data_IF_161185079924
#
_entry.id   IF_161185079924
#
_cell.length_a   1.000
_cell.length_b   1.000
_cell.length_c   1.000
_cell.angle_alpha   90.00
_cell.angle_beta   90.00
_cell.angle_gamma   90.00
#
_symmetry.space_group_name_H-M   'P 1'
#
loop_
_entity.id
_entity.type
_entity.pdbx_description
1 polymer ?
#
# COMPACT_ATOMS: atom_id res chain seq x y z
N UNK A 1 -11.96 -54.07 10.80
CA UNK A 1 -12.84 -54.52 10.26
C UNK A 1 -14.14 -54.28 9.68
N UNK A 2 -14.01 -54.15 8.69
CA UNK A 2 -13.95 -55.06 7.29
C UNK A 2 -14.49 -54.35 6.23
N UNK A 3 -13.78 -53.62 5.12
CA UNK A 3 -14.11 -54.06 3.61
C UNK A 3 -15.17 -54.33 3.10
N UNK A 4 -15.95 -54.04 1.54
CA UNK A 4 -15.09 -53.86 0.63
C UNK A 4 -15.65 -52.96 -0.66
N UNK A 5 -15.38 -52.13 -1.21
CA UNK A 5 -14.40 -52.56 -2.41
C UNK A 5 -15.56 -52.86 -3.62
N UNK A 6 -15.90 -52.47 -4.63
CA UNK A 6 -15.55 -52.62 -6.14
C UNK A 6 -15.40 -51.23 -6.83
N UNK A 7 -14.30 -52.22 -7.61
CA UNK A 7 -13.77 -51.47 -8.76
C UNK A 7 -14.21 -51.26 -10.29
N UNK A 8 -13.69 -50.52 -11.65
CA UNK A 8 -13.46 -50.71 -12.59
C UNK A 8 -13.04 -49.58 -13.75
N UNK A 9 -12.26 -48.75 -13.70
CA UNK A 9 -11.63 -48.78 -14.59
C UNK A 9 -11.89 -48.48 -16.00
N UNK A 10 -11.98 -47.30 -16.54
CA UNK A 10 -11.01 -47.35 -18.27
C UNK A 10 -10.58 -45.89 -18.67
N UNK A 11 -8.97 -46.03 -18.70
CA UNK A 11 -8.32 -44.55 -19.14
C UNK A 11 -8.75 -44.28 -20.38
N UNK A 12 -8.15 -43.34 -21.11
CA UNK A 12 -7.68 -43.35 -22.43
C UNK A 12 -9.10 -42.06 -23.47
N UNK A 13 -8.33 -40.91 -23.60
CA UNK A 13 -6.57 -40.31 -24.26
C UNK A 13 -7.04 -38.85 -24.74
N UNK A 14 -6.12 -38.22 -24.47
CA UNK A 14 -5.53 -36.75 -24.82
C UNK A 14 -5.38 -36.81 -26.47
N UNK A 15 -5.93 -35.92 -27.27
CA UNK A 15 -5.46 -35.42 -28.73
C UNK A 15 -4.14 -34.39 -28.36
N UNK A 16 -3.02 -35.34 -29.52
CA UNK A 16 -1.92 -34.10 -29.63
C UNK A 16 -2.12 -33.71 -30.75
N UNK A 17 -1.61 -32.39 -31.13
CA UNK A 17 -1.21 -31.38 -32.24
C UNK A 17 -0.58 -31.99 -33.58
N UNK A 18 -0.74 -31.62 -34.60
CA UNK A 18 0.27 -31.99 -35.80
C UNK A 18 1.00 -31.12 -36.60
N UNK A 19 2.52 -31.42 -36.63
CA UNK A 19 3.48 -31.14 -36.95
C UNK A 19 3.54 -31.05 -38.88
N UNK A 20 4.64 -30.08 -39.52
CA UNK A 20 4.40 -30.26 -41.03
C UNK A 20 4.95 -30.88 -41.80
N UNK A 21 4.34 -30.96 -42.78
CA UNK A 21 5.23 -31.50 -44.26
C UNK A 21 5.77 -31.16 -45.09
N UNK A 22 6.83 -31.04 -44.85
CA UNK A 22 7.81 -30.55 -46.39
C UNK A 22 7.77 -31.81 -48.00
N UNK A 23 7.45 -30.53 -49.01
CA UNK A 23 7.96 -31.03 -50.25
C UNK A 23 8.00 -30.03 -50.81
N UNK A 24 9.87 -30.31 -50.99
CA UNK A 24 10.48 -29.71 -52.72
C UNK A 24 10.28 -30.73 -53.95
N UNK A 25 10.54 -30.12 -55.28
CA UNK A 25 10.79 -29.10 -55.96
C UNK A 25 10.41 -29.24 -57.19
N UNK A 26 10.60 -28.68 -58.29
CA UNK A 26 10.93 -28.52 -59.73
C UNK A 26 10.93 -27.30 -60.05
N UNK A 27 12.17 -26.67 -60.45
CA UNK A 27 12.99 -25.97 -61.57
C UNK A 27 13.14 -26.21 -62.60
N UNK A 28 12.85 -24.73 -63.53
CA UNK A 28 14.13 -24.17 -64.47
C UNK A 28 13.76 -23.18 -64.92
N UNK A 29 14.62 -22.48 -65.03
CA UNK A 29 15.69 -21.63 -65.77
C UNK A 29 14.58 -20.38 -66.79
N UNK A 30 15.22 -19.19 -66.51
CA UNK A 30 16.13 -18.33 -67.48
C UNK A 30 16.61 -17.43 -66.71
N UNK A 31 17.29 -16.65 -67.46
CA UNK A 31 18.56 -15.26 -66.52
C UNK A 31 17.84 -14.24 -67.98
N UNK A 32 19.17 -13.16 -67.27
CA UNK A 32 19.58 -12.33 -68.31
C UNK A 32 19.09 -10.99 -68.81
N UNK A 33 19.02 -9.91 -68.67
CA UNK A 33 19.55 -8.42 -69.31
C UNK A 33 19.18 -7.53 -68.34
N UNK A 34 20.52 -6.37 -68.39
CA UNK A 34 20.35 -4.95 -67.67
C UNK A 34 19.97 -3.92 -68.36
N UNK A 35 19.96 -2.90 -67.87
CA UNK A 35 19.99 -1.45 -68.41
C UNK A 35 20.16 -0.58 -69.25
N UNK A 36 19.60 0.37 -69.61
CA UNK A 36 19.92 1.75 -70.04
C UNK A 36 18.87 3.15 -69.65
N UNK A 37 18.96 3.95 -68.74
CA UNK A 37 18.55 5.46 -68.31
C UNK A 37 17.93 6.19 -69.95
N UNK A 38 17.00 6.86 -69.65
CA UNK A 38 16.95 8.54 -69.58
C UNK A 38 15.80 9.53 -69.10
N UNK A 39 16.44 10.65 -67.98
CA UNK A 39 15.31 11.86 -67.83
C UNK A 39 14.49 12.40 -68.86
N UNK A 40 13.83 12.91 -67.79
CA UNK A 40 13.09 14.38 -68.60
C UNK A 40 12.23 15.03 -66.98
N UNK A 41 13.10 16.28 -66.42
CA UNK A 41 12.59 17.37 -65.81
C UNK A 41 11.20 18.14 -66.55
N UNK A 42 10.36 18.79 -65.99
CA UNK A 42 10.04 20.15 -65.94
C UNK A 42 8.42 20.20 -65.92
N UNK A 43 8.31 21.12 -64.25
CA UNK A 43 7.39 21.71 -64.03
C UNK A 43 6.00 21.57 -64.51
N UNK A 44 5.15 21.38 -63.53
CA UNK A 44 3.97 22.06 -62.80
C UNK A 44 3.35 21.60 -61.62
N UNK A 45 3.35 22.04 -60.06
CA UNK A 45 3.15 23.33 -60.02
C UNK A 45 1.99 22.72 -58.51
N UNK A 46 2.38 22.97 -57.14
CA UNK A 46 1.74 23.27 -56.13
C UNK A 46 0.22 21.93 -55.30
N UNK A 47 1.20 21.14 -54.81
CA UNK A 47 0.25 20.59 -53.71
C UNK A 47 1.03 20.53 -52.68
N UNK A 48 2.27 21.41 -51.68
CA UNK A 48 2.41 21.49 -50.80
C UNK A 48 1.04 20.92 -49.56
N UNK A 49 1.40 19.49 -49.88
CA UNK A 49 0.93 19.00 -48.06
C UNK A 49 1.67 19.34 -47.38
N UNK A 50 1.13 20.79 -46.47
CA UNK A 50 1.31 20.67 -45.49
C UNK A 50 1.03 19.54 -44.47
N UNK A 51 1.84 18.71 -44.35
CA UNK A 51 1.55 17.73 -43.14
C UNK A 51 1.65 18.52 -42.22
N UNK A 52 0.20 18.95 -41.14
CA UNK A 52 0.05 19.51 -40.18
C UNK A 52 0.68 18.17 -39.51
N UNK A 53 2.35 18.47 -38.50
CA UNK A 53 2.55 17.99 -37.71
C UNK A 53 1.69 17.74 -36.60
N UNK A 54 0.45 16.74 -36.45
CA UNK A 54 -0.72 17.06 -35.09
C UNK A 54 0.76 16.73 -34.12
N UNK A 55 0.89 17.99 -33.28
CA UNK A 55 2.07 18.09 -32.27
C UNK A 55 1.51 16.70 -31.41
N UNK A 56 1.86 15.56 -31.49
CA UNK A 56 2.13 14.42 -31.01
C UNK A 56 2.14 14.51 -29.37
N UNK A 57 1.44 14.33 -28.53
CA UNK A 57 1.60 14.02 -26.91
C UNK A 57 2.62 14.20 -26.15
N UNK A 58 3.76 14.82 -26.17
CA UNK A 58 5.34 14.38 -25.49
C UNK A 58 4.59 14.49 -23.66
N UNK A 59 4.92 13.00 -23.62
CA UNK A 59 4.34 12.61 -22.25
C UNK A 59 5.42 12.54 -21.40
N UNK A 60 6.79 12.98 -22.67
CA UNK A 60 8.44 12.68 -21.36
C UNK A 60 8.32 14.08 -20.87
N UNK A 61 7.70 15.20 -21.93
CA UNK A 61 7.90 16.48 -21.28
C UNK A 61 6.95 16.88 -20.60
N UNK A 62 5.86 16.33 -20.04
CA UNK A 62 4.80 16.18 -18.66
C UNK A 62 5.67 15.51 -17.91
N UNK A 63 6.06 14.39 -18.12
CA UNK A 63 6.99 13.96 -16.73
C UNK A 63 7.96 14.52 -16.19
N UNK A 64 8.74 15.17 -16.73
CA UNK A 64 10.02 16.07 -16.22
C UNK A 64 9.13 17.54 -15.91
N UNK A 65 8.26 18.10 -16.29
CA UNK A 65 7.75 19.15 -15.42
C UNK A 65 6.86 18.88 -14.22
N UNK A 66 6.55 17.55 -14.01
CA UNK A 66 6.08 17.09 -12.93
C UNK A 66 7.11 17.22 -11.83
N UNK A 67 8.47 16.46 -12.22
CA UNK A 67 9.43 16.24 -11.57
C UNK A 67 10.00 17.53 -11.05
N UNK A 68 10.56 18.00 -11.96
CA UNK A 68 11.04 19.66 -12.00
C UNK A 68 10.23 20.40 -10.90
N UNK A 69 8.69 20.27 -10.77
CA UNK A 69 7.98 20.93 -9.96
C UNK A 69 7.90 20.39 -8.45
N UNK A 70 8.00 19.25 -8.45
CA UNK A 70 7.96 18.58 -7.05
C UNK A 70 9.72 18.58 -6.75
N UNK A 71 10.98 18.66 -7.20
CA UNK A 71 12.12 18.94 -7.04
C UNK A 71 12.28 20.50 -6.32
N UNK A 72 11.46 21.47 -6.69
CA UNK A 72 11.41 22.61 -6.53
C UNK A 72 12.03 22.92 -4.73
N UNK A 73 10.89 22.36 -4.13
CA UNK A 73 10.78 22.07 -2.64
C UNK A 73 10.54 20.65 -2.15
N UNK A 74 11.50 20.47 -1.22
CA UNK A 74 11.98 18.79 -0.58
C UNK A 74 12.39 19.20 1.12
N UNK A 75 11.53 19.96 1.25
CA UNK A 75 11.28 20.82 2.79
C UNK A 75 10.98 19.77 3.68
N UNK A 76 10.28 19.08 3.28
CA UNK A 76 8.69 18.21 4.45
C UNK A 76 9.75 16.73 4.35
N UNK A 77 11.13 16.91 3.79
CA UNK A 77 11.91 15.35 3.93
C UNK A 77 12.55 16.06 5.71
N UNK A 78 13.06 17.02 5.59
CA UNK A 78 13.91 17.61 6.84
C UNK A 78 14.15 16.88 7.98
N UNK A 79 13.20 16.53 8.61
CA UNK A 79 12.91 15.88 10.10
C UNK A 79 12.80 14.58 9.91
N UNK A 80 12.26 13.84 8.91
CA UNK A 80 11.98 12.54 8.87
C UNK A 80 14.32 11.83 8.57
N UNK A 81 14.29 11.03 9.58
CA UNK A 81 15.20 10.34 10.03
C UNK A 81 15.06 9.09 10.21
N UNK A 82 15.52 8.16 9.75
CA UNK A 82 15.11 6.45 10.04
C UNK A 82 15.66 6.12 11.57
N UNK A 83 14.54 4.97 11.47
CA UNK A 83 14.81 4.58 13.02
C UNK A 83 15.62 4.30 13.58
N UNK A 84 15.99 4.53 15.01
CA UNK A 84 17.27 4.20 15.52
C UNK A 84 17.34 2.69 15.92
N UNK A 85 19.11 2.02 16.12
CA UNK A 85 18.81 0.84 16.60
C UNK A 85 17.82 0.93 18.25
N UNK A 86 18.24 1.55 18.78
CA UNK A 86 17.58 1.75 20.23
C UNK A 86 15.63 1.73 20.63
N UNK A 87 15.41 2.15 19.42
CA UNK A 87 13.76 2.35 19.26
C UNK A 87 13.48 0.82 18.99
N UNK A 88 13.57 -0.21 18.19
CA UNK A 88 13.70 -1.44 18.03
C UNK A 88 13.60 -2.31 19.29
N UNK A 89 14.79 -1.82 20.06
CA UNK A 89 14.73 -2.63 21.63
C UNK A 89 13.98 -2.10 22.18
N UNK A 90 13.21 -0.59 22.06
CA UNK A 90 11.83 -0.22 22.80
C UNK A 90 10.76 -1.08 22.77
N UNK A 91 10.33 -0.98 21.25
CA UNK A 91 9.38 -1.74 20.81
C UNK A 91 8.98 -2.90 21.22
N UNK A 92 10.29 -3.81 21.17
CA UNK A 92 10.26 -5.03 21.96
C UNK A 92 9.78 -5.10 23.43
N UNK A 93 10.52 -4.37 24.11
CA UNK A 93 10.51 -3.95 25.37
C UNK A 93 8.50 -3.63 25.65
N UNK A 94 8.21 -2.46 25.22
CA UNK A 94 6.81 -2.43 25.53
C UNK A 94 6.21 -3.91 24.83
N UNK A 95 6.27 -4.48 23.94
CA UNK A 95 5.57 -5.49 23.51
C UNK A 95 5.71 -6.65 24.32
N UNK A 96 6.79 -6.77 24.97
CA UNK A 96 7.51 -7.99 26.54
C UNK A 96 6.32 -7.72 27.42
N UNK A 97 6.00 -5.87 27.74
CA UNK A 97 5.49 -5.78 29.16
C UNK A 97 3.93 -5.76 28.69
N UNK A 98 3.36 -6.04 27.74
CA UNK A 98 1.74 -6.32 27.21
C UNK A 98 2.03 -8.08 27.11
N UNK A 99 2.65 -8.76 27.19
CA UNK A 99 2.54 -10.12 27.12
C UNK A 99 2.64 -10.24 28.46
N UNK A 100 3.31 -10.07 29.50
CA UNK A 100 3.49 -10.35 30.36
C UNK A 100 1.87 -9.91 31.71
N UNK A 101 1.79 -9.01 30.84
CA UNK A 101 0.36 -8.32 31.47
C UNK A 101 -0.70 -9.99 31.06
N UNK A 102 -0.75 -10.17 30.30
CA UNK A 102 -1.39 -10.68 29.55
C UNK A 102 -1.10 -12.30 29.92
N UNK A 103 -0.20 -13.04 30.32
CA UNK A 103 0.11 -14.13 30.78
C UNK A 103 0.99 -15.04 29.65
N UNK A 104 1.15 -14.35 28.49
CA UNK A 104 1.80 -15.17 27.45
C UNK A 104 3.11 -15.27 27.57
N UNK A 105 3.77 -16.19 26.95
CA UNK A 105 4.97 -17.12 27.05
C UNK A 105 5.59 -16.42 25.87
N UNK A 106 5.62 -15.95 24.73
CA UNK A 106 5.78 -15.07 23.90
C UNK A 106 5.38 -14.60 22.62
N UNK A 107 5.28 -13.69 22.07
CA UNK A 107 4.96 -13.19 20.71
C UNK A 107 5.64 -13.95 19.51
N UNK A 108 4.95 -14.67 18.56
CA UNK A 108 5.73 -15.07 17.31
C UNK A 108 5.19 -14.43 15.99
N UNK A 109 5.99 -14.29 15.08
CA UNK A 109 5.61 -13.92 13.67
C UNK A 109 6.67 -13.96 13.24
N UNK A 110 6.04 -14.11 11.84
CA UNK A 110 6.80 -14.03 10.30
C UNK A 110 7.80 -12.87 9.43
N UNK A 111 8.45 -12.89 8.64
CA UNK A 111 8.73 -11.86 7.85
C UNK A 111 7.65 -10.93 7.35
N UNK A 112 7.52 -9.67 7.60
CA UNK A 112 6.40 -8.58 7.07
C UNK A 112 6.78 -7.78 7.91
N UNK A 113 5.59 -6.58 7.38
CA UNK A 113 5.40 -5.17 8.77
C UNK A 113 5.53 -5.32 9.81
N UNK A 114 5.01 -6.07 10.73
CA UNK A 114 5.52 -6.15 11.85
C UNK A 114 6.53 -6.76 12.26
N UNK A 115 7.57 -7.72 11.43
CA UNK A 115 8.94 -8.38 11.46
C UNK A 115 9.91 -7.13 11.13
N UNK A 116 9.64 -5.76 10.36
CA UNK A 116 10.06 -4.80 10.26
C UNK A 116 10.11 -3.11 11.05
N UNK A 117 8.80 -3.85 12.12
CA UNK A 117 8.62 -3.02 12.99
C UNK A 117 9.01 -2.93 14.00
N UNK A 118 9.57 -4.89 14.41
CA UNK A 118 10.31 -4.84 15.71
C UNK A 118 11.87 -5.04 15.44
N UNK A 119 12.16 -5.45 14.34
CA UNK A 119 13.87 -6.12 13.50
C UNK A 119 14.13 -4.82 12.79
N UNK A 120 13.70 -4.35 12.12
CA UNK A 120 14.45 -3.49 11.27
C UNK A 120 14.25 -4.18 9.93
N UNK A 121 13.97 -5.53 9.48
CA UNK A 121 13.88 -5.96 8.32
C UNK A 121 12.46 -5.78 7.40
N UNK A 122 12.51 -5.10 6.20
CA UNK A 122 11.61 -5.13 5.05
C UNK A 122 11.89 -6.79 4.49
N UNK A 123 10.59 -6.96 3.60
CA UNK A 123 10.57 -8.12 2.91
C UNK A 123 11.19 -7.82 1.45
N UNK A 124 11.85 -6.64 1.38
CA UNK A 124 12.83 -6.36 0.05
C UNK A 124 14.29 -5.74 0.42
N UNK A 125 14.49 -5.36 1.48
CA UNK A 125 16.06 -5.31 2.27
C UNK A 125 16.41 -6.72 2.25
N UNK A 126 15.73 -7.86 1.94
CA UNK A 126 16.15 -9.58 2.19
C UNK A 126 16.04 -9.98 0.95
N UNK A 127 14.86 -9.99 -0.09
CA UNK A 127 14.74 -10.69 -1.19
C UNK A 127 14.72 -11.71 -1.73
N UNK A 128 15.11 -12.82 -0.23
CA UNK A 128 14.14 -13.99 -0.99
C UNK A 128 13.76 -14.75 0.22
N UNK A 129 12.79 -14.01 1.18
CA UNK A 129 11.99 -14.30 1.75
C UNK A 129 10.90 -13.71 2.57
N UNK A 130 10.46 -13.09 1.39
CA UNK A 130 8.70 -13.16 1.41
C UNK A 130 8.08 -15.04 2.52
N UNK A 131 7.10 -14.68 3.41
CA UNK A 131 6.87 -15.87 3.91
C UNK A 131 6.57 -17.03 3.02
N UNK A 132 7.77 -18.00 3.11
CA UNK A 132 7.91 -19.12 2.14
C UNK A 132 7.58 -21.17 2.93
N UNK A 133 7.63 -21.77 2.49
CA UNK A 133 6.64 -23.01 2.94
C UNK A 133 7.64 -23.32 4.32
N UNK A 134 8.82 -22.55 4.17
CA UNK A 134 9.63 -23.27 5.43
C UNK A 134 9.85 -21.67 6.98
N UNK A 135 9.77 -22.47 7.44
CA UNK A 135 9.04 -21.67 8.90
C UNK A 135 10.95 -20.80 9.49
N UNK A 136 10.64 -19.33 9.36
CA UNK A 136 11.37 -18.51 9.51
C UNK A 136 10.34 -17.83 10.48
N UNK A 137 10.87 -17.37 12.38
CA UNK A 137 10.40 -17.10 13.02
C UNK A 137 10.92 -16.32 13.87
N UNK A 138 10.43 -14.88 14.04
CA UNK A 138 10.86 -14.05 15.37
C UNK A 138 9.99 -14.44 16.23
N UNK A 139 10.96 -13.95 17.85
CA UNK A 139 10.03 -14.51 19.09
C UNK A 139 10.64 -13.25 19.87
N UNK A 140 9.66 -13.14 20.64
CA UNK A 140 9.79 -12.01 21.90
C UNK A 140 9.15 -12.39 22.68
N UNK A 141 9.97 -13.08 24.22
CA UNK A 141 9.71 -13.59 24.83
C UNK A 141 9.74 -12.44 25.81
N UNK A 142 8.81 -12.27 27.40
CA UNK A 142 8.44 -11.63 28.38
C UNK A 142 10.02 -11.91 29.31
N UNK A 143 11.18 -11.34 29.78
CA UNK A 143 11.95 -11.61 30.74
C UNK A 143 11.64 -10.78 32.23
N UNK A 144 11.09 -11.06 33.29
CA UNK A 144 11.15 -10.25 34.22
C UNK A 144 12.23 -10.22 35.03
N UNK A 145 13.12 -9.22 35.10
CA UNK A 145 13.61 -8.87 36.60
C UNK A 145 14.13 -9.61 37.95
N UNK A 146 14.67 -9.69 38.58
CA UNK A 146 14.70 -9.83 40.35
C UNK A 146 13.94 -8.84 40.37
N UNK A 147 14.04 -7.49 40.21
CA UNK A 147 13.73 -5.96 40.66
C UNK A 147 11.86 -6.14 39.92
N UNK A 148 11.57 -6.81 38.97
CA UNK A 148 9.74 -6.79 38.81
C UNK A 148 10.01 -5.87 37.30
N UNK A 149 11.18 -5.96 36.90
CA UNK A 149 11.27 -4.73 35.51
C UNK A 149 11.01 -5.79 34.63
N UNK A 150 10.18 -5.97 33.50
CA UNK A 150 9.84 -6.45 32.05
C UNK A 150 10.64 -6.11 30.88
N UNK A 151 11.70 -6.66 30.20
CA UNK A 151 12.15 -6.75 29.18
C UNK A 151 12.11 -7.67 27.99
N UNK A 152 12.44 -7.55 26.30
CA UNK A 152 12.20 -8.23 25.70
C UNK A 152 13.53 -9.12 25.61
N UNK A 153 13.55 -10.16 25.60
CA UNK A 153 14.17 -11.14 25.35
C UNK A 153 13.91 -11.92 23.15
N UNK A 154 14.29 -11.29 22.49
CA UNK A 154 14.62 -12.12 21.29
C UNK A 154 15.19 -13.35 20.84
N UNK A 155 14.50 -14.13 20.22
CA UNK A 155 15.16 -15.16 20.06
C UNK A 155 14.76 -15.73 18.16
N UNK A 156 15.18 -16.39 17.23
CA UNK A 156 14.71 -16.81 16.14
C UNK A 156 14.39 -18.51 15.91
N UNK A 157 13.27 -18.97 15.09
CA UNK A 157 13.72 -20.16 14.44
C UNK A 157 14.25 -20.13 12.93
N UNK A 158 15.14 -20.94 12.57
CA UNK A 158 15.21 -20.84 11.13
C UNK A 158 15.66 -22.10 10.83
N UNK A 159 15.75 -21.90 9.42
CA UNK A 159 16.07 -23.42 9.28
C UNK A 159 18.08 -23.38 9.01
N UNK A 160 18.50 -24.72 9.35
CA UNK A 160 19.67 -24.48 9.57
C UNK A 160 20.83 -23.88 8.75
N UNK A 161 20.49 -24.67 7.46
CA UNK A 161 21.34 -24.27 6.27
C UNK A 161 21.31 -21.98 5.98
N UNK A 162 19.97 -21.72 6.53
CA UNK A 162 20.17 -20.23 6.80
C UNK A 162 20.69 -19.45 7.82
N UNK A 163 21.00 -20.20 8.61
CA UNK A 163 21.48 -19.45 9.92
C UNK A 163 22.44 -18.54 9.63
N UNK A 164 23.27 -18.31 9.07
CA UNK A 164 24.27 -17.56 8.66
C UNK A 164 23.97 -16.49 8.13
N UNK A 165 22.85 -16.89 6.94
CA UNK A 165 22.35 -15.23 6.15
C UNK A 165 21.73 -14.32 7.28
N UNK A 166 20.83 -15.06 8.31
CA UNK A 166 19.97 -15.06 9.58
C UNK A 166 20.78 -13.55 10.09
N UNK A 167 22.63 -14.10 10.68
CA UNK A 167 23.28 -13.46 11.03
C UNK A 167 23.84 -11.80 10.28
N UNK A 168 23.26 -11.82 9.24
CA UNK A 168 23.69 -11.19 8.30
C UNK A 168 23.07 -10.39 8.36
N UNK A 169 21.83 -9.94 8.60
CA UNK A 169 20.63 -9.06 8.54
C UNK A 169 20.84 -7.57 9.52
N UNK A 170 21.64 -7.70 10.23
CA UNK A 170 21.82 -6.95 11.04
C UNK A 170 20.44 -6.12 12.11
N UNK A 171 20.04 -6.94 12.25
CA UNK A 171 18.60 -7.01 12.97
C UNK A 171 19.45 -6.40 14.49
N UNK A 172 18.52 -5.17 14.53
CA UNK A 172 19.26 -4.67 16.28
C UNK A 172 19.15 -5.60 17.12
N UNK A 173 20.18 -5.83 18.15
CA UNK A 173 19.93 -6.40 19.27
C UNK A 173 20.97 -6.06 20.51
N UNK A 174 20.60 -6.58 21.86
CA UNK A 174 21.52 -6.39 22.80
C UNK A 174 22.81 -6.73 22.92
N UNK A 175 22.22 -8.62 22.56
CA UNK A 175 23.38 -9.29 22.05
C UNK A 175 24.22 -9.29 21.40
N UNK A 176 25.73 -9.42 21.52
CA UNK A 176 26.42 -9.91 20.26
C UNK A 176 26.22 -10.94 19.47
N UNK A 177 25.62 -11.79 19.53
CA UNK A 177 25.17 -12.76 18.87
C UNK A 177 23.28 -13.38 18.61
N UNK A 178 22.63 -13.07 17.72
CA UNK A 178 21.55 -13.65 17.80
C UNK A 178 21.08 -14.76 18.49
N UNK A 179 20.48 -15.34 19.32
CA UNK A 179 20.03 -16.24 19.73
C UNK A 179 18.84 -17.23 18.73
N UNK A 180 19.40 -18.33 18.15
CA UNK A 180 18.82 -18.77 16.79
C UNK A 180 18.59 -20.41 17.37
N UNK A 181 17.15 -21.14 17.28
CA UNK A 181 17.05 -22.16 17.30
C UNK A 181 16.81 -23.14 15.71
N UNK A 182 18.13 -23.29 15.73
CA UNK A 182 18.13 -24.06 14.23
C UNK A 182 17.22 -25.59 14.17
N UNK A 183 16.68 -25.55 13.27
CA UNK A 183 15.86 -26.82 12.57
C UNK A 183 16.60 -27.35 11.08
N UNK A 184 16.83 -28.72 10.80
CA UNK A 184 17.39 -29.46 9.79
C UNK A 184 16.17 -29.70 8.70
N UNK A 185 16.11 -30.30 7.67
CA UNK A 185 15.18 -29.55 6.79
C UNK A 185 14.12 -31.07 6.74
N UNK A 186 14.74 -32.31 7.89
CA UNK A 186 14.07 -33.63 7.49
C UNK A 186 13.36 -33.48 9.40
N UNK A 187 13.38 -31.90 10.28
CA UNK A 187 12.69 -31.95 11.31
C UNK A 187 11.57 -31.14 11.71
N UNK A 188 11.01 -31.39 12.28
CA UNK A 188 9.56 -30.94 12.77
C UNK A 188 9.96 -29.59 13.34
N UNK A 189 10.27 -28.05 12.49
CA UNK A 189 10.33 -26.66 12.72
C UNK A 189 9.80 -26.85 13.98
N UNK A 190 8.55 -26.97 14.52
CA UNK A 190 7.86 -26.83 15.72
C UNK A 190 8.12 -27.74 16.93
N UNK A 191 7.75 -29.14 16.82
CA UNK A 191 9.08 -29.57 17.74
C UNK A 191 10.13 -29.51 18.31
N UNK A 192 10.93 -29.12 17.07
CA UNK A 192 11.86 -28.47 17.41
C UNK A 192 12.16 -27.61 18.39
N UNK A 193 11.15 -26.35 17.73
CA UNK A 193 10.92 -25.11 18.83
C UNK A 193 10.92 -25.41 20.19
N UNK A 194 9.29 -26.58 20.34
CA UNK A 194 8.61 -26.21 22.19
C UNK A 194 9.87 -27.19 22.71
N UNK A 195 10.51 -28.31 21.87
CA UNK A 195 11.71 -28.93 22.82
C UNK A 195 13.14 -27.71 23.30
N UNK A 196 12.93 -26.46 22.36
CA UNK A 196 14.42 -25.68 22.56
C UNK A 196 14.36 -25.05 23.80
N UNK A 197 15.80 -24.74 24.13
CA UNK A 197 16.03 -24.14 25.14
C UNK A 197 15.00 -23.11 25.93
N UNK A 198 14.31 -22.79 24.86
CA UNK A 198 13.18 -21.22 25.19
C UNK A 198 12.18 -21.44 25.71
N UNK A 199 11.97 -22.79 25.65
CA UNK A 199 10.33 -23.62 26.26
C UNK A 199 10.76 -24.62 27.37
N UNK A 200 11.94 -24.48 27.14
CA UNK A 200 12.11 -25.90 28.56
C UNK A 200 11.51 -25.72 30.02
N UNK A 201 10.76 -26.56 30.39
CA UNK A 201 10.08 -26.83 31.62
C UNK A 201 8.65 -26.28 31.26
N UNK A 202 8.34 -25.79 30.66
CA UNK A 202 6.69 -25.25 30.45
C UNK A 202 6.29 -26.34 29.06
N UNK A 203 5.26 -27.29 29.62
CA UNK A 203 4.02 -28.44 28.88
C UNK A 203 3.29 -27.60 27.67
N UNK A 204 3.02 -26.57 27.96
CA UNK A 204 2.17 -26.13 26.76
C UNK A 204 1.70 -24.62 27.11
N UNK A 205 3.41 -23.92 26.24
CA UNK A 205 3.48 -22.59 26.33
C UNK A 205 2.62 -21.79 25.39
N UNK A 206 2.08 -20.68 26.02
CA UNK A 206 1.28 -20.01 25.57
C UNK A 206 1.90 -18.90 24.49
N UNK A 207 1.71 -18.82 23.01
CA UNK A 207 2.03 -18.30 22.00
C UNK A 207 0.97 -17.27 21.53
N UNK A 208 1.11 -15.55 21.47
CA UNK A 208 0.53 -14.39 20.35
C UNK A 208 1.21 -14.66 19.36
N UNK A 209 0.05 -14.80 18.82
CA UNK A 209 0.32 -14.79 17.38
C UNK A 209 0.03 -13.73 16.44
N UNK A 210 1.24 -13.48 15.68
CA UNK A 210 0.81 -12.32 15.01
C UNK A 210 -0.29 -12.46 14.06
N UNK A 211 -0.91 -11.37 13.95
CA UNK A 211 -2.70 -11.29 12.99
C UNK A 211 -1.98 -11.51 11.63
N UNK A 212 -1.12 -11.64 11.33
CA UNK A 212 -0.60 -11.95 9.45
C UNK A 212 0.15 -13.06 9.47
N UNK A 213 0.39 -13.90 10.15
CA UNK A 213 0.94 -15.31 10.81
C UNK A 213 0.16 -15.76 9.73
N UNK A 214 0.84 -17.17 8.76
CA UNK A 214 0.74 -17.87 7.86
C UNK A 214 -0.14 -19.24 9.02
N UNK A 215 -1.84 -19.58 8.52
CA UNK A 215 -2.45 -20.53 8.98
C UNK A 215 -1.93 -21.51 9.52
N UNK A 216 -1.25 -22.46 8.74
CA UNK A 216 -0.38 -23.44 8.52
C UNK A 216 0.58 -23.79 9.66
N UNK A 217 1.15 -22.23 10.23
CA UNK A 217 2.42 -21.74 11.19
C UNK A 217 1.32 -22.52 12.23
N UNK A 218 0.51 -22.01 12.72
CA UNK A 218 -0.38 -21.33 13.45
C UNK A 218 -0.61 -22.32 13.89
N UNK A 219 -1.31 -23.81 12.91
CA UNK A 219 -1.87 -25.21 13.14
C UNK A 219 -0.31 -25.83 13.27
N UNK A 220 0.31 -25.69 12.92
CA UNK A 220 1.94 -25.95 13.04
C UNK A 220 2.43 -26.32 14.98
N UNK A 221 2.21 -25.00 15.22
CA UNK A 221 2.60 -24.56 16.86
C UNK A 221 1.88 -25.70 17.70
N UNK A 222 0.25 -25.20 17.26
CA UNK A 222 -0.77 -26.12 17.98
C UNK A 222 -0.59 -27.43 17.89
N UNK A 223 -0.43 -27.98 17.01
CA UNK A 223 -0.03 -29.17 16.90
C UNK A 223 1.60 -29.76 17.43
N UNK A 224 2.13 -28.93 17.43
CA UNK A 224 3.65 -29.48 18.58
C UNK A 224 3.16 -29.27 20.17
N UNK A 225 2.50 -28.42 20.81
CA UNK A 225 1.99 -28.14 22.05
C UNK A 225 1.67 -26.83 22.68
N UNK A 226 1.89 -26.05 21.82
CA UNK A 226 1.48 -24.26 22.02
C UNK A 226 0.53 -24.32 22.31
N UNK A 227 -0.27 -23.66 22.92
CA UNK A 227 -1.57 -22.86 22.68
C UNK A 227 -1.03 -21.48 22.25
N UNK A 228 -2.16 -21.01 21.01
CA UNK A 228 -1.66 -20.21 20.24
C UNK A 228 -2.98 -18.95 20.31
N UNK A 229 -2.85 -17.61 20.57
CA UNK A 229 -3.89 -16.91 20.94
C UNK A 229 -3.89 -15.96 19.63
N UNK A 230 -4.65 -14.88 19.58
CA UNK A 230 -4.65 -13.42 18.98
C UNK A 230 -4.52 -12.48 19.54
N UNK A 231 -4.21 -11.28 19.27
CA UNK A 231 -3.73 -10.04 19.81
C UNK A 231 -4.55 -9.84 20.98
N UNK A 232 -4.03 -9.23 22.22
CA UNK A 232 -4.30 -8.61 23.08
C UNK A 232 -4.41 -6.99 22.86
N UNK A 233 -5.49 -6.33 23.48
CA UNK A 233 -5.25 -4.51 22.93
C UNK A 233 -3.96 -4.12 23.43
N UNK A 234 -3.35 -4.52 24.75
CA UNK A 234 -2.20 -3.86 24.73
C UNK A 234 -1.15 -4.20 23.93
N UNK A 235 -0.92 -5.49 23.48
CA UNK A 235 -0.06 -5.59 22.02
C UNK A 235 -0.15 -5.08 20.91
N UNK A 236 -1.50 -4.51 21.06
CA UNK A 236 -1.43 -3.58 19.77
C UNK A 236 -1.63 -2.55 19.60
N UNK A 237 -1.69 -2.04 20.83
CA UNK A 237 -1.57 -0.69 21.55
C UNK A 237 -0.29 -0.15 20.58
N UNK A 238 0.89 -1.21 21.19
CA UNK A 238 2.51 -1.12 20.74
C UNK A 238 2.70 -0.70 19.36
N UNK A 239 1.79 -0.91 18.11
CA UNK A 239 2.19 -0.12 16.80
C UNK A 239 1.17 0.58 16.56
N UNK A 240 -0.36 0.77 17.27
CA UNK A 240 -1.44 1.98 17.03
C UNK A 240 -0.66 3.11 17.40
N UNK A 241 0.07 3.06 19.15
CA UNK A 241 0.77 4.51 19.36
C UNK A 241 1.97 4.99 18.69
N UNK A 242 2.24 5.45 17.74
CA UNK A 242 3.29 6.45 17.27
C UNK A 242 4.47 6.82 18.19
N UNK A 243 5.69 6.58 17.97
CA UNK A 243 6.77 7.44 18.54
C UNK A 243 7.09 8.74 17.42
N UNK A 244 7.87 9.71 18.37
CA UNK A 244 7.58 10.98 17.55
C UNK A 244 8.69 10.77 16.42
N UNK A 245 9.71 9.90 15.94
CA UNK A 245 10.07 9.81 15.01
C UNK A 245 9.22 9.21 13.85
N UNK A 246 8.28 8.18 14.30
CA UNK A 246 7.44 7.52 13.40
C UNK A 246 6.68 8.64 12.72
N UNK A 247 6.03 9.20 13.63
CA UNK A 247 4.95 10.98 12.82
C UNK A 247 5.72 11.35 12.25
N UNK A 248 7.10 12.01 12.50
CA UNK A 248 7.87 12.58 11.29
C UNK A 248 8.19 11.91 10.40
N UNK A 249 8.18 10.75 10.14
CA UNK A 249 8.38 9.64 8.65
C UNK A 249 7.07 9.34 8.22
N UNK A 250 5.96 9.53 8.74
CA UNK A 250 4.07 9.60 8.43
C UNK A 250 4.65 11.01 7.67
N UNK A 251 5.01 11.78 8.44
CA UNK A 251 4.63 13.20 7.69
C UNK A 251 5.11 13.48 6.49
N UNK A 252 6.46 13.14 6.33
CA UNK A 252 7.27 12.91 5.39
C UNK A 252 6.61 12.40 4.18
N UNK A 253 6.14 11.04 4.19
CA UNK A 253 6.11 10.54 2.87
C UNK A 253 4.53 10.82 2.79
N UNK A 254 3.59 11.32 3.67
CA UNK A 254 2.17 11.81 3.77
C UNK A 254 2.30 12.68 2.82
N UNK A 255 2.88 14.12 2.83
CA UNK A 255 3.36 15.45 2.56
C UNK A 255 3.78 15.02 1.39
N UNK A 256 5.01 14.72 1.27
CA UNK A 256 5.58 14.04 0.08
C UNK A 256 4.92 13.94 -1.12
N UNK A 257 3.50 13.29 -0.86
CA UNK A 257 2.92 12.25 -1.49
C UNK A 257 1.65 13.21 -2.14
N UNK A 258 0.99 13.81 -1.51
CA UNK A 258 0.49 15.27 -1.61
C UNK A 258 1.00 16.41 -2.55
N UNK A 259 2.15 16.63 -2.48
CA UNK A 259 2.75 17.37 -3.33
C UNK A 259 3.26 16.94 -4.46
N UNK A 260 3.56 15.68 -4.69
CA UNK A 260 3.36 15.03 -6.05
C UNK A 260 2.81 15.27 -6.92
N UNK A 261 1.64 14.83 -6.06
CA UNK A 261 0.03 14.89 -7.08
C UNK A 261 -0.35 16.39 -7.54
N UNK A 262 0.28 17.75 -6.51
CA UNK A 262 0.01 19.15 -6.63
C UNK A 262 0.83 19.42 -7.86
N UNK A 263 2.33 18.85 -7.81
CA UNK A 263 3.11 19.06 -8.52
C UNK A 263 3.20 18.50 -9.78
N UNK A 264 2.53 17.37 -10.07
CA UNK A 264 2.11 16.99 -11.67
C UNK A 264 0.89 17.60 -12.60
N UNK A 265 -0.10 17.79 -11.64
CA UNK A 265 -1.32 18.38 -11.68
C UNK A 265 -1.18 19.67 -12.84
N UNK A 266 -0.29 20.61 -12.85
CA UNK A 266 -0.05 21.58 -13.85
C UNK A 266 0.36 21.43 -15.20
N UNK A 267 0.67 20.15 -14.81
CA UNK A 267 1.17 19.80 -16.33
C UNK A 267 0.52 18.76 -17.16
N UNK A 268 -0.70 18.13 -16.72
CA UNK A 268 -1.13 17.47 -17.35
C UNK A 268 -1.79 18.55 -18.54
N UNK A 269 -2.17 17.76 -19.64
CA UNK A 269 -3.12 18.04 -20.31
C UNK A 269 -3.88 16.93 -20.90
N UNK A 270 -5.08 17.73 -21.91
CA UNK A 270 -5.88 16.68 -22.18
C UNK A 270 -4.86 15.32 -23.29
N UNK A 271 -5.66 14.49 -23.77
CA UNK A 271 -5.39 12.98 -24.29
C UNK A 271 -4.22 12.22 -23.46
N UNK A 272 -3.74 12.54 -22.53
CA UNK A 272 -3.24 11.22 -21.53
C UNK A 272 -4.09 10.35 -21.25
N UNK A 273 -3.70 9.43 -21.37
CA UNK A 273 -4.33 8.31 -20.78
C UNK A 273 -4.33 7.84 -18.72
N UNK A 274 -4.91 7.24 -18.30
CA UNK A 274 -4.93 7.27 -17.14
C UNK A 274 -3.44 6.41 -16.37
N UNK A 275 -3.08 5.09 -17.42
CA UNK A 275 -1.70 4.86 -17.51
C UNK A 275 -0.67 5.58 -17.81
N UNK A 276 -0.72 6.40 -18.29
CA UNK A 276 0.41 7.48 -18.97
C UNK A 276 0.55 8.33 -17.53
N UNK A 277 -0.62 9.17 -16.67
CA UNK A 277 -0.88 9.96 -15.37
C UNK A 277 -0.26 9.02 -14.18
N UNK A 278 -0.51 7.88 -14.74
CA UNK A 278 0.05 7.10 -13.15
C UNK A 278 1.54 6.62 -13.38
N UNK A 279 1.68 6.24 -14.61
CA UNK A 279 3.54 6.24 -14.95
C UNK A 279 4.20 7.87 -14.68
N UNK A 280 3.69 8.72 -14.83
CA UNK A 280 4.07 10.18 -14.57
C UNK A 280 4.06 10.37 -13.42
N UNK A 281 3.36 10.10 -12.10
CA UNK A 281 3.14 9.94 -10.92
C UNK A 281 4.04 8.80 -9.75
N UNK A 282 4.46 7.98 -10.74
CA UNK A 282 5.04 6.93 -10.40
C UNK A 282 6.82 7.48 -10.54
N UNK A 283 7.00 7.98 -11.66
CA UNK A 283 8.45 8.35 -12.10
C UNK A 283 8.78 9.59 -11.14
N UNK A 284 7.56 10.47 -10.57
CA UNK A 284 7.89 11.43 -9.85
C UNK A 284 8.25 11.63 -8.20
N UNK A 285 7.61 10.50 -8.03
CA UNK A 285 8.38 9.71 -6.60
C UNK A 285 9.34 8.95 -6.49
N UNK A 286 9.83 8.39 -7.61
CA UNK A 286 11.12 7.50 -7.17
C UNK A 286 11.89 8.76 -7.35
N UNK A 287 11.81 9.88 -8.21
CA UNK A 287 12.56 10.94 -8.42
C UNK A 287 13.12 11.62 -7.04
N UNK A 288 12.33 11.28 -6.00
CA UNK A 288 12.46 11.87 -4.85
C UNK A 288 12.98 10.80 -3.70
N UNK A 289 13.36 9.75 -4.32
CA UNK A 289 13.86 8.44 -3.28
C UNK A 289 12.51 7.95 -2.46
N UNK A 290 11.14 7.74 -2.88
CA UNK A 290 10.42 6.96 -2.16
C UNK A 290 10.28 5.86 -3.03
N UNK A 291 9.33 4.73 -2.61
CA UNK A 291 9.72 3.33 -3.09
C UNK A 291 8.09 3.53 -3.50
N UNK A 292 7.62 2.50 -4.41
CA UNK A 292 6.47 2.61 -4.50
C UNK A 292 5.47 1.59 -3.97
N UNK A 293 4.00 1.77 -4.22
CA UNK A 293 3.14 0.97 -2.98
C UNK A 293 1.98 0.72 -3.95
N UNK A 294 1.46 1.93 -4.54
CA UNK A 294 0.08 1.45 -5.26
C UNK A 294 0.06 3.40 -6.26
N UNK A 295 -0.26 2.83 -7.25
CA UNK A 295 -1.16 4.35 -7.88
C UNK A 295 -1.99 3.92 -8.35
N UNK A 296 -3.59 4.90 -8.39
CA UNK A 296 -4.95 4.42 -8.75
C UNK A 296 -5.19 5.86 -9.11
N UNK A 297 -5.05 5.68 -10.57
CA UNK A 297 -5.72 6.73 -11.13
C UNK A 297 -6.64 7.01 -12.55
N UNK A 298 -7.96 6.97 -12.02
CA UNK A 298 -9.10 7.09 -12.36
C UNK A 298 -10.06 8.16 -13.27
N UNK A 299 -10.33 8.42 -14.20
CA UNK A 299 -11.31 9.41 -14.92
C UNK A 299 -12.99 9.23 -15.27
N UNK A 300 -13.45 9.97 -14.67
CA UNK A 300 -15.23 10.17 -14.88
C UNK A 300 -15.52 8.64 -14.48
N UNK A 301 -16.21 8.44 -14.69
CA UNK A 301 -17.05 6.95 -14.66
C UNK A 301 -16.36 5.57 -14.15
N UNK A 302 -15.04 6.15 -14.53
CA UNK A 302 -13.81 4.37 -13.71
C UNK A 302 -13.62 5.44 -12.39
N UNK A 303 -13.77 6.41 -11.92
CA UNK A 303 -13.61 7.12 -10.30
C UNK A 303 -14.85 7.03 -9.32
N UNK A 304 -16.01 6.26 -10.62
CA UNK A 304 -16.87 5.86 -9.46
C UNK A 304 -16.85 4.28 -8.82
N UNK A 305 -15.66 3.32 -9.25
CA UNK A 305 -15.03 2.45 -8.52
C UNK A 305 -14.04 2.74 -7.83
N UNK A 306 -14.41 2.47 -6.25
CA UNK A 306 -13.45 2.65 -5.07
C UNK A 306 -11.77 2.01 -5.50
N UNK A 307 -11.79 1.15 -6.17
CA UNK A 307 -10.05 0.31 -6.10
C UNK A 307 -10.28 0.02 -8.07
N UNK A 308 -10.90 0.70 -8.67
CA UNK A 308 -10.86 0.77 -10.39
C UNK A 308 -11.66 -0.26 -10.44
N UNK A 309 -11.84 -0.85 -12.11
CA UNK A 309 -12.13 -2.20 -12.40
C UNK A 309 -11.44 -2.57 -13.83
N UNK A 310 -11.68 -3.48 -14.18
CA UNK A 310 -10.73 -4.56 -15.46
C UNK A 310 -11.04 -3.66 -17.04
N UNK A 311 -11.60 -2.37 -17.11
CA UNK A 311 -11.20 -2.02 -18.22
C UNK A 311 -10.90 -0.44 -18.15
N UNK A 312 -9.85 -0.25 -17.24
CA UNK A 312 -9.20 1.14 -16.55
C UNK A 312 -7.95 0.96 -17.41
N UNK A 313 -6.94 2.32 -17.19
CA UNK A 313 -5.82 2.53 -17.75
C UNK A 313 -5.78 3.25 -19.33
N UNK A 314 -6.66 2.94 -20.45
CA UNK A 314 -6.78 3.44 -21.74
C UNK A 314 -7.60 4.87 -21.62
N UNK A 315 -8.11 5.28 -20.64
CA UNK A 315 -9.47 6.35 -20.87
C UNK A 315 -8.71 8.04 -21.26
N UNK A 316 -8.93 8.17 -21.70
CA UNK A 316 -8.19 9.64 -22.04
C UNK A 316 -8.07 10.97 -21.35
N UNK A 317 -7.73 11.87 -20.95
CA UNK A 317 -8.21 13.13 -19.98
C UNK A 317 -8.60 13.59 -21.35
N UNK A 318 -9.57 14.49 -20.51
CA UNK A 318 -10.30 15.98 -21.20
C UNK A 318 -10.16 16.91 -19.83
N UNK A 319 -10.74 18.16 -20.09
CA UNK A 319 -10.71 19.20 -19.24
C UNK A 319 -11.48 19.11 -18.46
N UNK A 320 -12.68 18.47 -18.55
CA UNK A 320 -13.96 18.24 -17.81
C UNK A 320 -13.96 17.18 -17.17
N UNK A 321 -12.55 16.33 -17.31
CA UNK A 321 -12.91 14.70 -16.96
C UNK A 321 -12.49 14.90 -14.84
N UNK A 322 -13.84 14.65 -14.35
CA UNK A 322 -13.43 14.38 -13.20
C UNK A 322 -11.92 13.01 -12.70
N UNK A 323 -11.10 13.87 -11.85
CA UNK A 323 -9.80 12.53 -11.66
C UNK A 323 -10.08 12.27 -10.70
N UNK A 324 -9.91 11.06 -10.33
CA UNK A 324 -9.59 10.52 -9.25
C UNK A 324 -8.16 10.18 -8.83
N UNK A 325 -6.99 10.08 -8.33
CA UNK A 325 -6.00 9.61 -7.48
C UNK A 325 -6.07 9.35 -6.59
N UNK A 326 -5.57 8.02 -6.17
CA UNK A 326 -5.09 7.53 -5.17
C UNK A 326 -3.92 6.71 -4.97
N UNK A 327 -3.10 7.25 -4.05
CA UNK A 327 -1.69 6.64 -4.24
C UNK A 327 -1.10 6.74 -3.06
N UNK A 328 0.04 5.79 -2.86
CA UNK A 328 0.55 5.35 -1.58
C UNK A 328 2.13 5.19 -2.09
N UNK A 329 2.88 5.35 -1.09
CA UNK A 329 4.43 5.60 -1.23
C UNK A 329 4.86 4.81 -0.37
N UNK A 330 6.46 4.66 -0.03
CA UNK A 330 6.67 4.00 1.06
C UNK A 330 8.18 5.30 1.25
N UNK A 331 8.25 5.51 2.43
CA UNK A 331 9.76 6.34 2.89
C UNK A 331 10.28 5.59 4.21
N UNK A 332 11.55 5.12 4.05
CA UNK A 332 12.48 4.93 5.08
C UNK A 332 11.43 3.75 6.41
N UNK A 333 10.42 3.09 5.24
CA UNK A 333 9.49 2.20 5.96
C UNK A 333 8.06 2.42 6.26
N UNK A 334 7.95 3.42 6.44
CA UNK A 334 6.67 4.12 6.66
C UNK A 334 5.84 4.53 5.41
N UNK A 335 4.79 4.13 5.64
CA UNK A 335 3.15 4.55 4.19
C UNK A 335 3.18 5.39 4.52
N UNK A 336 2.51 5.60 3.23
CA UNK A 336 1.72 7.36 2.31
C UNK A 336 0.58 6.02 1.90
N UNK A 337 -0.50 6.60 1.77
CA UNK A 337 -2.05 6.53 1.49
C UNK A 337 -2.80 7.61 1.50
N UNK A 338 -3.01 8.11 -0.19
CA UNK A 338 -3.86 9.99 -0.13
C UNK A 338 -4.68 9.74 -1.51
N UNK A 339 -5.82 10.35 -1.57
CA UNK A 339 -6.69 10.37 -2.48
C UNK A 339 -6.80 11.64 -2.84
N UNK A 340 -6.94 12.19 -4.09
CA UNK A 340 -7.33 13.45 -4.59
C UNK A 340 -8.49 13.68 -5.75
N UNK A 341 -9.38 14.36 -5.67
CA UNK A 341 -10.58 14.08 -7.10
C UNK A 341 -10.25 15.88 -7.20
N UNK A 342 -10.04 16.20 -8.57
CA UNK A 342 -10.01 17.06 -8.86
C UNK A 342 -10.39 17.30 -10.56
N UNK A 343 -10.35 18.59 -11.03
CA UNK A 343 -10.28 18.43 -12.57
C UNK A 343 -8.45 19.84 -12.77
N UNK A 344 -8.59 19.50 -14.62
CA UNK A 344 -7.22 20.13 -14.91
C UNK A 344 -7.55 21.53 -15.41
N UNK A 345 -6.46 22.67 -15.74
CA UNK A 345 -6.93 24.16 -15.87
C UNK A 345 -7.59 23.68 -17.41
N UNK A 346 -8.42 25.06 -18.01
CA UNK A 346 -8.47 24.89 -18.96
C UNK A 346 -8.14 26.60 -19.13
N UNK A 347 -7.43 26.51 -20.29
CA UNK A 347 -6.73 27.72 -21.42
C UNK A 347 -7.47 28.93 -20.63
N UNK A 348 -7.61 30.16 -20.63
CA UNK A 348 -7.55 31.14 -20.16
C UNK A 348 -8.83 31.84 -21.53
N UNK A 349 -9.74 32.45 -21.16
CA UNK A 349 -10.43 32.73 -22.27
C UNK A 349 -10.89 32.13 -23.22
N UNK A 350 -10.70 30.96 -23.08
CA UNK A 350 -11.62 29.40 -23.90
C UNK A 350 -12.84 28.88 -22.92
N UNK A 351 -13.89 29.33 -22.87
CA UNK A 351 -14.79 28.88 -22.17
C UNK A 351 -14.99 27.21 -22.65
N UNK A 352 -15.32 26.61 -21.71
CA UNK A 352 -15.76 25.15 -21.56
C UNK A 352 -16.11 24.35 -23.30
N UNK A 353 -14.60 24.35 -23.89
CA UNK A 353 -15.30 24.20 -25.27
C UNK A 353 -16.56 23.15 -25.55
N UNK A 354 -16.30 22.39 -24.67
CA UNK A 354 -17.37 21.20 -24.26
C UNK A 354 -18.21 21.52 -22.60
N UNK A 355 -19.44 21.23 -23.57
CA UNK A 355 -20.58 21.47 -22.25
C UNK A 355 -20.20 20.21 -21.45
N UNK A 356 -20.22 20.16 -20.19
CA UNK A 356 -20.15 18.76 -19.65
C UNK A 356 -21.42 18.85 -18.69
N UNK A 357 -22.50 18.25 -18.82
CA UNK A 357 -23.90 17.47 -18.48
C UNK A 357 -24.21 17.25 -16.51
N UNK A 358 -22.45 17.08 -16.25
CA UNK A 358 -22.12 16.77 -15.02
C UNK A 358 -21.85 17.63 -13.66
N UNK A 359 -20.97 18.86 -14.66
CA UNK A 359 -20.27 19.67 -13.70
C UNK A 359 -20.97 20.32 -12.30
N UNK A 360 -22.12 20.57 -12.47
CA UNK A 360 -23.07 20.85 -11.10
C UNK A 360 -23.35 19.68 -10.04
N UNK A 361 -23.04 18.73 -10.50
CA UNK A 361 -23.13 17.59 -9.42
C UNK A 361 -21.94 17.25 -8.91
N UNK A 362 -20.93 17.24 -10.05
CA UNK A 362 -19.54 17.33 -9.54
C UNK A 362 -19.12 17.84 -8.79
N UNK A 363 -19.43 19.25 -9.16
CA UNK A 363 -18.88 20.22 -8.29
C UNK A 363 -19.77 20.67 -6.45
N UNK A 364 -21.08 20.11 -6.31
CA UNK A 364 -21.76 20.05 -5.80
C UNK A 364 -21.05 18.66 -4.65
N UNK A 365 -20.57 17.37 -5.12
CA UNK A 365 -20.71 15.86 -4.24
C UNK A 365 -18.78 16.08 -4.01
N UNK A 366 -18.11 17.29 -4.65
CA UNK A 366 -17.45 17.36 -4.32
C UNK A 366 -16.88 18.47 -2.85
N UNK A 367 -17.87 19.36 -3.12
CA UNK A 367 -17.99 19.85 -1.79
C UNK A 367 -18.40 19.29 -0.56
N UNK A 368 -19.41 18.16 -1.06
CA UNK A 368 -20.09 17.22 0.63
C UNK A 368 -19.03 16.30 0.71
N UNK A 369 -18.42 15.91 -0.10
CA UNK A 369 -16.96 14.78 0.86
C UNK A 369 -16.10 16.00 1.05
N UNK A 370 -15.71 17.27 0.95
CA UNK A 370 -15.13 17.89 1.71
C UNK A 370 -15.61 18.47 3.34
N UNK A 371 -16.62 18.30 2.95
CA UNK A 371 -17.75 18.78 4.25
C UNK A 371 -17.57 17.47 5.36
N UNK A 372 -18.13 16.38 4.91
CA UNK A 372 -17.33 14.80 5.56
C UNK A 372 -16.17 14.93 6.24
N UNK A 373 -15.26 15.14 5.04
CA UNK A 373 -13.75 14.93 5.85
C UNK A 373 -13.84 16.05 7.28
N UNK A 374 -14.41 16.98 6.83
CA UNK A 374 -14.17 18.35 7.48
C UNK A 374 -15.08 17.89 8.78
N UNK A 375 -16.02 17.52 9.09
CA UNK A 375 -17.31 16.60 10.02
C UNK A 375 -16.03 15.71 10.90
N UNK A 376 -15.27 14.68 10.02
CA UNK A 376 -14.48 13.65 10.65
C UNK A 376 -13.34 14.25 11.29
N UNK A 377 -12.73 14.96 10.68
CA UNK A 377 -11.26 15.89 11.12
C UNK A 377 -11.24 16.24 12.49
N UNK A 378 -12.91 17.11 13.04
CA UNK A 378 -13.54 17.26 14.06
C UNK A 378 -13.79 16.25 15.30
N UNK A 379 -13.77 15.10 14.43
CA UNK A 379 -14.48 14.16 15.41
C UNK A 379 -12.75 13.43 16.07
N UNK A 380 -11.69 13.60 15.43
CA UNK A 380 -10.88 12.69 15.85
C UNK A 380 -10.29 13.51 16.95
N UNK A 381 -10.84 13.23 18.02
CA UNK A 381 -10.26 13.48 19.51
C UNK A 381 -9.97 12.28 20.40
N UNK A 382 -9.22 12.49 21.64
CA UNK A 382 -9.12 11.50 22.23
C UNK A 382 -10.62 11.03 23.13
N UNK A 383 -10.69 9.81 23.40
CA UNK A 383 -11.84 8.79 23.87
C UNK A 383 -12.87 9.34 23.30
N UNK A 384 -13.10 9.79 21.77
CA UNK A 384 -13.83 9.66 20.67
C UNK A 384 -13.93 8.40 20.26
N UNK A 385 -14.65 7.51 20.37
CA UNK A 385 -14.88 5.89 19.30
C UNK A 385 -14.44 5.94 18.28
N UNK A 386 -13.68 5.06 17.79
CA UNK A 386 -13.62 4.82 16.01
C UNK A 386 -15.02 5.30 15.39
N UNK A 387 -16.42 4.59 15.45
CA UNK A 387 -17.47 4.86 14.96
C UNK A 387 -17.91 6.24 14.87
N UNK A 388 -17.76 7.00 16.28
CA UNK A 388 -17.93 7.90 16.15
C UNK A 388 -17.52 9.40 15.08
N UNK A 389 -16.01 8.94 14.48
CA UNK A 389 -15.56 9.41 13.76
C UNK A 389 -16.47 9.27 12.55
N UNK A 390 -16.77 7.96 11.91
CA UNK A 390 -16.90 7.33 10.52
C UNK A 390 -18.69 7.87 10.56
N UNK A 391 -18.98 8.00 11.68
CA UNK A 391 -20.80 8.69 11.63
C UNK A 391 -20.80 10.23 11.42
N UNK A 392 -19.27 10.53 12.08
CA UNK A 392 -19.40 12.36 11.74
C UNK A 392 -19.50 12.78 9.93
N UNK A 393 -18.83 12.07 9.35
CA UNK A 393 -18.52 12.13 7.69
C UNK A 393 -19.72 11.60 7.49
N UNK A 394 -20.29 10.31 7.48
CA UNK A 394 -21.47 9.65 6.79
C UNK A 394 -22.93 10.39 7.09
N UNK A 395 -22.92 11.19 8.02
CA UNK A 395 -23.93 12.11 8.53
C UNK A 395 -23.95 12.96 7.50
N UNK A 396 -23.52 13.84 7.19
CA UNK A 396 -23.02 14.77 6.09
C UNK A 396 -23.55 14.10 4.84
N UNK A 397 -23.09 13.05 4.39
CA UNK A 397 -23.32 12.89 3.65
C UNK A 397 -24.56 12.00 2.70
N UNK A 398 -25.43 11.30 4.25
CA UNK A 398 -26.75 10.91 4.28
C UNK A 398 -27.59 11.97 4.22
N UNK A 399 -27.48 12.94 4.75
CA UNK A 399 -28.29 14.20 4.81
C UNK A 399 -28.10 14.91 3.43
N UNK A 400 -27.33 14.88 2.99
CA UNK A 400 -26.97 15.37 1.23
C UNK A 400 -27.75 14.35 0.50
N UNK A 401 -28.47 13.64 0.76
CA UNK A 401 -28.99 12.91 -0.12
C UNK A 401 -27.62 11.30 -0.81
N UNK A 402 -27.00 11.50 -0.53
CA UNK A 402 -26.21 10.56 -1.23
C UNK A 402 -25.60 9.53 -0.09
N UNK A 403 -25.69 9.15 0.44
CA UNK A 403 -25.65 8.12 1.55
C UNK A 403 -25.20 6.80 0.94
N UNK A 404 -26.62 6.35 -0.50
CA UNK A 404 -25.93 4.91 -1.22
C UNK A 404 -24.44 5.32 -1.78
N UNK A 405 -23.85 6.33 -2.49
CA UNK A 405 -22.61 6.60 -2.25
C UNK A 405 -21.66 6.50 -1.64
N UNK A 406 -21.57 6.49 -0.57
CA UNK A 406 -21.14 5.93 0.66
C UNK A 406 -20.36 5.05 1.27
N UNK A 407 -19.60 3.72 0.23
CA UNK A 407 -19.60 2.28 0.35
C UNK A 407 -19.47 1.95 0.86
N UNK A 408 -17.88 2.41 1.12
CA UNK A 408 -17.07 2.06 2.77
C UNK A 408 -16.87 2.58 4.16
N UNK A 409 -16.03 2.04 5.14
CA UNK A 409 -15.19 2.60 5.78
C UNK A 409 -15.12 4.24 5.72
N UNK A 410 -14.85 4.91 7.28
CA UNK A 410 -14.33 6.29 6.96
C UNK A 410 -12.45 6.08 6.95
N UNK A 411 -12.19 5.16 7.20
CA UNK A 411 -10.79 5.05 7.11
C UNK A 411 -10.25 3.76 7.95
N UNK A 412 -8.98 4.14 8.04
CA UNK A 412 -8.18 2.91 8.94
C UNK A 412 -6.58 3.43 9.31
N UNK A 413 -6.27 2.72 10.38
CA UNK A 413 -4.94 3.20 11.20
C UNK A 413 -3.90 3.20 10.40
N UNK A 414 -3.07 4.09 10.12
CA UNK A 414 -2.00 3.58 8.88
C UNK A 414 -0.37 4.05 9.62
N UNK A 415 0.69 3.39 9.27
CA UNK A 415 1.79 3.74 10.04
C UNK A 415 3.17 3.04 9.48
N UNK A 416 3.51 1.81 9.76
CA UNK A 416 4.67 1.28 9.04
C UNK A 416 4.23 0.23 7.83
N UNK A 417 2.63 -0.25 8.09
CA UNK A 417 1.64 -0.59 6.76
C UNK A 417 0.54 0.37 7.08
N UNK A 418 0.08 0.58 5.55
CA UNK A 418 -1.24 1.53 4.79
C UNK A 418 -1.97 1.06 5.81
N UNK A 419 -2.67 -0.03 5.45
CA UNK A 419 -3.84 -0.69 6.88
C UNK A 419 -3.72 -0.92 7.71
N UNK A 420 -3.64 -0.50 8.75
CA UNK A 420 -3.55 -1.60 10.27
C UNK A 420 -4.75 -1.30 11.01
N UNK A 421 -4.62 -1.91 12.31
CA UNK A 421 -5.41 -1.45 13.46
C UNK A 421 -5.40 0.40 13.84
N UNK A 422 -6.51 0.65 14.71
CA UNK A 422 -7.87 0.35 14.44
C UNK A 422 -8.58 1.17 13.01
N UNK A 423 -9.82 0.01 12.90
CA UNK A 423 -10.63 0.40 11.84
C UNK A 423 -11.78 1.85 12.00
N UNK A 424 -11.69 2.83 11.66
CA UNK A 424 -12.96 3.84 11.72
C UNK A 424 -14.22 3.33 10.44
N UNK A 425 -15.24 2.49 11.22
CA UNK A 425 -16.16 2.44 10.84
C UNK A 425 -17.06 2.03 11.71
N UNK A 426 -18.56 2.60 11.39
CA UNK A 426 -19.67 2.68 11.86
C UNK A 426 -20.25 2.14 13.42
N UNK A 427 -19.86 0.95 13.39
CA UNK A 427 -19.82 -0.48 14.34
C UNK A 427 -18.36 -0.24 15.15
N UNK A 428 -17.57 0.35 15.31
CA UNK A 428 -16.53 0.13 15.98
C UNK A 428 -16.61 1.01 17.08
N UNK A 429 -17.25 0.71 18.16
CA UNK A 429 -18.04 1.23 19.07
C UNK A 429 -17.30 1.58 20.76
N UNK A 430 -16.26 0.20 20.48
CA UNK A 430 -15.43 0.13 21.85
C UNK A 430 -14.13 0.04 21.44
N UNK A 431 -13.56 0.68 20.68
CA UNK A 431 -12.26 0.87 20.49
C UNK A 431 -12.14 2.67 20.04
N UNK A 432 -12.11 3.38 21.50
CA UNK A 432 -11.34 4.36 21.94
C UNK A 432 -10.02 4.78 20.71
N UNK A 433 -10.14 6.17 20.73
CA UNK A 433 -9.17 6.76 20.01
C UNK A 433 -8.44 7.51 20.98
N UNK A 434 -7.13 7.06 20.73
CA UNK A 434 -6.06 7.19 22.36
C UNK A 434 -5.05 8.04 21.21
N UNK A 435 -4.14 9.29 22.03
CA UNK A 435 -3.06 9.96 21.58
C UNK A 435 -2.03 9.31 20.83
N UNK A 436 -1.36 9.59 19.82
CA UNK A 436 -0.01 9.12 19.23
C UNK A 436 -0.99 8.27 18.12
N UNK A 437 -2.34 7.67 18.38
CA UNK A 437 -3.17 6.61 16.75
C UNK A 437 -3.28 8.05 15.85
N UNK A 438 -2.53 7.55 14.31
CA UNK A 438 -2.85 7.62 13.29
C UNK A 438 -3.61 7.19 12.27
N UNK A 439 -4.53 7.74 11.89
CA UNK A 439 -5.86 7.02 10.35
C UNK A 439 -5.79 7.72 9.24
N UNK A 440 -5.92 7.16 8.10
CA UNK A 440 -6.61 7.95 6.97
C UNK A 440 -8.29 8.44 7.10
N UNK A 441 -8.07 9.79 6.83
CA UNK A 441 -10.03 10.15 7.10
C UNK A 441 -10.22 10.33 5.20
N UNK A 442 -11.10 9.38 4.79
CA UNK A 442 -11.25 9.06 3.71
C UNK A 442 -12.55 8.90 2.73
N UNK A 443 -13.48 10.15 3.18
CA UNK A 443 -14.95 9.58 3.27
C UNK A 443 -15.31 10.08 1.46
N UNK A 444 -15.68 9.29 0.70
CA UNK A 444 -16.18 9.00 -0.72
C UNK A 444 -17.45 8.90 -0.88
N UNK A 445 -18.08 9.50 -2.13
CA UNK A 445 -18.78 9.08 -2.80
C UNK A 445 -18.86 8.93 -4.36
N UNK A 446 -19.53 7.64 -4.69
CA UNK A 446 -19.11 6.81 -6.03
C UNK A 446 -20.63 6.69 -6.74
N UNK A 447 -20.88 7.71 -7.78
CA UNK A 447 -21.76 7.69 -8.60
C UNK A 447 -21.49 6.65 -9.50
N UNK A 448 -21.87 5.23 -10.28
CA UNK A 448 -21.89 3.60 -10.58
C UNK A 448 -22.15 4.85 -12.25
N UNK A 449 -21.65 4.47 -13.28
CA UNK A 449 -21.56 4.66 -14.54
C UNK A 449 -21.18 7.26 -14.93
N UNK A 450 -21.23 7.42 -13.37
CA UNK A 450 -20.95 8.82 -14.20
C UNK A 450 -19.59 9.69 -13.71
N UNK A 451 -19.08 9.27 -12.16
CA UNK A 451 -17.90 9.88 -11.44
C UNK A 451 -17.60 9.28 -10.05
N UNK A 452 -16.51 9.59 -9.50
CA UNK A 452 -16.70 9.38 -8.19
C UNK A 452 -15.84 10.41 -7.74
N UNK A 453 -15.54 11.03 -6.56
CA UNK A 453 -15.07 12.20 -5.42
C UNK A 453 -14.22 11.40 -4.25
N UNK A 454 -13.50 10.76 -3.99
CA UNK A 454 -12.82 10.58 -2.89
C UNK A 454 -11.05 11.84 -2.12
N UNK A 455 -11.88 12.03 -0.52
CA UNK A 455 -10.68 12.89 -0.32
C UNK A 455 -10.02 12.32 0.72
N UNK A 456 -8.75 12.47 0.65
CA UNK A 456 -8.09 11.16 1.83
C UNK A 456 -6.81 11.97 1.99
N UNK A 457 -6.84 12.12 3.52
CA UNK A 457 -5.97 12.59 4.68
C UNK A 457 -5.45 12.27 5.93
N UNK A 458 -4.16 12.30 6.55
CA UNK A 458 -3.59 11.36 7.48
C UNK A 458 -3.45 12.49 8.69
N UNK A 459 -4.25 11.91 9.18
CA UNK A 459 -4.40 12.68 10.66
C UNK A 459 -3.98 12.02 11.87
N UNK A 460 -3.24 12.68 12.85
CA UNK A 460 -2.64 12.09 14.63
C UNK A 460 -3.39 12.81 15.48
N UNK A 461 -4.14 11.87 15.77
CA UNK A 461 -4.84 12.14 17.55
C UNK A 461 -3.71 12.62 18.60
N UNK A 462 -4.30 13.65 18.99
CA UNK A 462 -3.37 14.47 20.54
C UNK A 462 -4.24 14.34 21.40
N UNK A 463 -3.76 14.38 22.49
CA UNK A 463 -3.74 14.42 23.75
C UNK A 463 -5.08 15.71 24.24
N UNK A 464 -4.93 16.68 24.15
CA UNK A 464 -5.53 17.88 23.80
C UNK A 464 -5.55 18.52 22.53
N UNK A 465 -6.64 19.62 21.96
CA UNK A 465 -6.93 20.37 21.05
C UNK A 465 -7.28 19.20 19.89
N UNK A 466 -7.46 19.64 18.57
CA UNK A 466 -8.00 19.25 17.26
C UNK A 466 -6.75 18.19 16.83
N UNK A 467 -7.24 17.22 15.98
CA UNK A 467 -5.93 16.36 15.26
C UNK A 467 -4.91 16.81 14.58
N UNK A 468 -3.77 16.61 14.44
CA UNK A 468 -3.00 17.06 13.38
C UNK A 468 -2.85 16.55 11.99
N UNK A 469 -3.22 16.98 11.32
CA UNK A 469 -2.99 16.88 9.98
C UNK A 469 -1.37 16.57 9.43
N UNK A 470 -1.39 15.17 9.14
CA UNK A 470 0.78 14.75 8.93
C UNK A 470 0.50 15.23 7.06
N UNK A 471 -0.52 15.18 6.39
CA UNK A 471 -0.25 15.40 4.64
C UNK A 471 0.29 17.09 4.49
N UNK A 472 0.22 17.99 5.32
CA UNK A 472 0.97 19.43 5.35
C UNK A 472 -0.71 20.05 5.00
N UNK A 473 -1.38 20.09 3.85
CA UNK A 473 -2.39 20.64 3.42
C UNK A 473 -3.86 19.60 2.51
N UNK A 474 -4.86 19.77 3.13
CA UNK A 474 -6.01 19.35 2.87
C UNK A 474 -6.57 20.18 1.02
N UNK A 475 -7.22 19.52 0.66
CA UNK A 475 -7.36 20.06 -0.48
C UNK A 475 -8.10 21.32 -0.57
N UNK A 476 -8.46 22.49 -1.54
CA UNK A 476 -9.20 23.43 -1.05
C UNK A 476 -10.33 23.87 -2.48
N UNK A 477 -9.85 23.29 -3.17
CA UNK A 477 -11.14 23.27 -4.93
C UNK A 477 -10.75 22.52 -5.70
N UNK A 478 -11.94 22.06 -6.50
CA UNK A 478 -11.92 21.21 -7.58
C UNK A 478 -10.72 21.45 -8.26
N UNK A 479 -9.98 22.85 -8.38
CA UNK A 479 -8.35 23.00 -8.65
C UNK A 479 -7.21 23.08 -7.98
N UNK A 480 -7.67 22.79 -7.09
CA UNK A 480 -6.42 22.86 -5.71
C UNK A 480 -6.30 21.45 -4.98
N UNK A 481 -6.31 20.54 -5.60
CA UNK A 481 -6.02 19.13 -5.16
C UNK A 481 -5.01 19.40 -3.98
#
# INVERSE_FOLDING_TARGET
MSLNMFDSEKSQLLPQQPQPTNRRKSSSRFAIVAALVLTSLVLFGGVHHRCSHSNALDVAKVQQCSIDNLKADLSFLGNARPIEADEFLERRDRLAKALAVNGVDAFVLEPGYTFQYYGNISQVDWEPWEPEERPFLMLILPETSADGEVVAKTAYLSPHFEEGRVRMLGIPSREETLDIVIWEEHWNPYDTLIKSRLFQGNASPTLMADEEIRDYIVRGLDSAGFTTVGLSPEAELVRQLKSPAEVELLRAVNTGTVVAVRAMRPCLVPGLTEDQVTTILDNSMLAIGFSLFFNIVLFEEHGALPHGGFVTGGKKLTYNSMIVIDVGAHYLGYSSDICRSFLIDQPEGQGSIVPDPLREEKENVWNIVLEAQSAAAAAFKHNNSAASVDIAARTVIEDAGYGYGFTHRLGHGIGIKAHESPYLNKWNKDVLLKPGMTFTNEPGIYLEGKFGVRHEDIYLVKEDGEAELLTGQRARGLREP
#
